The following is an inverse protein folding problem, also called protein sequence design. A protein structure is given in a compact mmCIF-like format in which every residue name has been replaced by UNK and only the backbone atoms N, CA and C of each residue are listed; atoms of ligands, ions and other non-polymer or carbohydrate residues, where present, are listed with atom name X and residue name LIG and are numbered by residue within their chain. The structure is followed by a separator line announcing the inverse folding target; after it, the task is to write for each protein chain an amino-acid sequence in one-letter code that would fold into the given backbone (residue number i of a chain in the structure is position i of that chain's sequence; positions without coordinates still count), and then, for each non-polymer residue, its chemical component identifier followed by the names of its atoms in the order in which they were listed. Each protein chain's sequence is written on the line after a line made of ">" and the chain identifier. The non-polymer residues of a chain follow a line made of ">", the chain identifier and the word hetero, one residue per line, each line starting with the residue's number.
data_IF_986582966839
#
_entry.id   IF_986582966839
#
_cell.length_a   1.000
_cell.length_b   1.000
_cell.length_c   1.000
_cell.angle_alpha   90.00
_cell.angle_beta   90.00
_cell.angle_gamma   90.00
#
_symmetry.space_group_name_H-M   'P 1'
#
loop_
_entity.id
_entity.type
_entity.pdbx_description
1 polymer ?
#
# COMPACT_ATOMS: atom_id res chain seq x y z
N UNK A 1 54.60 -3.85 -35.39
CA UNK A 1 54.39 -4.02 -33.85
C UNK A 1 53.90 -6.18 -34.50
N UNK A 2 53.51 -6.51 -33.24
CA UNK A 2 53.14 -7.64 -33.73
C UNK A 2 51.65 -7.75 -33.18
N UNK A 3 51.08 -8.66 -34.02
CA UNK A 3 49.73 -8.99 -34.00
C UNK A 3 49.19 -9.70 -32.30
N UNK A 4 49.87 -10.19 -31.14
CA UNK A 4 49.34 -10.29 -30.52
C UNK A 4 49.62 -9.25 -29.54
N UNK A 5 50.60 -8.18 -29.44
CA UNK A 5 50.28 -6.78 -29.17
C UNK A 5 49.04 -5.63 -29.42
N UNK A 6 48.95 -5.88 -30.62
CA UNK A 6 47.61 -5.30 -31.31
C UNK A 6 46.71 -5.85 -30.37
N UNK A 7 46.29 -6.82 -30.59
CA UNK A 7 45.07 -7.53 -30.30
C UNK A 7 44.89 -7.06 -28.21
N UNK A 8 46.16 -7.11 -27.57
CA UNK A 8 46.56 -6.42 -26.19
C UNK A 8 45.65 -5.54 -26.09
N UNK A 9 46.05 -4.52 -26.90
CA UNK A 9 45.84 -3.36 -26.78
C UNK A 9 44.73 -3.01 -27.02
N UNK A 10 44.34 -3.72 -27.87
CA UNK A 10 42.40 -4.04 -28.02
C UNK A 10 41.75 -4.02 -26.83
N UNK A 11 41.89 -5.16 -25.88
CA UNK A 11 41.57 -5.43 -25.14
C UNK A 11 41.80 -4.90 -23.95
N UNK A 12 42.60 -4.08 -23.79
CA UNK A 12 43.21 -3.16 -22.31
C UNK A 12 42.27 -1.85 -22.71
N UNK A 13 42.00 -1.26 -23.48
CA UNK A 13 41.02 -0.48 -24.06
C UNK A 13 39.63 -0.62 -23.90
N UNK A 14 39.59 -2.10 -24.18
CA UNK A 14 38.04 -2.36 -24.01
C UNK A 14 37.98 -2.92 -22.42
N UNK A 15 38.59 -2.71 -21.51
CA UNK A 15 38.37 -3.47 -20.21
C UNK A 15 38.11 -1.97 -19.59
N UNK A 16 39.10 -0.97 -20.27
CA UNK A 16 38.81 0.64 -19.14
C UNK A 16 37.49 1.38 -19.51
N UNK A 17 37.11 0.78 -21.23
CA UNK A 17 35.43 1.26 -21.11
C UNK A 17 35.19 0.92 -20.56
N UNK A 18 34.82 -0.41 -20.12
CA UNK A 18 33.92 -1.02 -19.47
C UNK A 18 34.13 -1.11 -18.10
N UNK A 19 34.85 -0.48 -17.61
CA UNK A 19 35.05 -0.56 -15.77
C UNK A 19 34.69 0.96 -16.09
N UNK A 20 34.59 2.09 -17.03
CA UNK A 20 34.20 3.14 -16.64
C UNK A 20 32.72 3.26 -16.71
N UNK A 21 32.20 2.15 -17.63
CA UNK A 21 30.74 2.41 -18.00
C UNK A 21 29.86 1.65 -16.51
N UNK A 22 30.78 0.95 -16.44
CA UNK A 22 30.13 -0.14 -15.15
C UNK A 22 30.17 1.14 -14.12
N UNK A 23 31.24 1.73 -13.72
CA UNK A 23 30.90 2.87 -12.21
C UNK A 23 29.91 3.82 -12.54
N UNK A 24 29.40 4.56 -14.04
CA UNK A 24 28.59 5.40 -14.37
C UNK A 24 27.31 4.86 -14.04
N UNK A 25 27.18 3.03 -14.80
CA UNK A 25 25.88 2.84 -14.05
C UNK A 25 25.67 2.33 -12.69
N UNK A 26 27.01 2.30 -11.97
CA UNK A 26 27.16 1.95 -10.70
C UNK A 26 25.72 3.01 -9.54
N UNK A 27 26.62 4.45 -10.19
CA UNK A 27 26.77 5.71 -9.90
C UNK A 27 25.27 5.99 -10.09
N UNK A 28 24.85 6.08 -11.12
CA UNK A 28 23.38 6.06 -11.78
C UNK A 28 22.34 5.09 -10.75
N UNK A 29 22.92 3.93 -10.55
CA UNK A 29 21.55 3.02 -9.97
C UNK A 29 21.67 3.79 -8.44
N UNK A 30 22.49 3.92 -7.48
CA UNK A 30 22.97 4.72 -6.25
C UNK A 30 22.10 6.13 -6.50
N UNK A 31 21.87 6.53 -7.27
CA UNK A 31 21.70 8.18 -7.26
C UNK A 31 19.79 8.13 -7.85
N UNK A 32 19.51 6.55 -8.96
CA UNK A 32 18.25 6.35 -9.34
C UNK A 32 17.00 6.00 -8.12
N UNK A 33 16.57 7.49 -7.16
CA UNK A 33 15.43 7.25 -6.30
C UNK A 33 16.22 6.24 -4.95
N UNK A 34 16.19 6.86 -4.29
CA UNK A 34 15.86 6.20 -2.49
C UNK A 34 14.38 6.29 -2.58
N UNK A 35 14.04 5.23 -3.14
CA UNK A 35 12.60 4.70 -2.84
C UNK A 35 12.32 5.29 -1.41
N UNK A 36 11.41 6.18 -1.26
CA UNK A 36 11.40 6.26 0.31
C UNK A 36 10.89 4.82 0.93
N UNK A 37 11.00 5.24 1.94
CA UNK A 37 10.46 4.22 3.14
C UNK A 37 9.04 4.62 3.49
N UNK A 38 8.23 4.17 1.99
CA UNK A 38 7.15 4.46 1.85
C UNK A 38 6.44 2.98 2.16
N UNK A 39 6.43 3.91 3.73
CA UNK A 39 5.16 2.91 4.57
C UNK A 39 3.98 2.37 3.95
N UNK A 40 3.82 1.19 3.51
CA UNK A 40 2.78 0.49 2.65
C UNK A 40 1.51 0.56 3.67
N UNK A 41 2.15 0.50 4.70
CA UNK A 41 1.45 -0.29 6.29
C UNK A 41 1.05 1.49 6.76
N UNK A 42 0.88 2.78 6.22
CA UNK A 42 0.87 3.83 6.67
C UNK A 42 -0.58 4.24 6.44
N UNK A 43 -1.73 4.24 7.47
CA UNK A 43 -2.93 4.90 6.85
C UNK A 43 -3.19 5.63 6.12
N UNK A 44 -3.81 5.45 4.93
CA UNK A 44 -4.01 6.67 3.71
C UNK A 44 -5.31 7.59 4.47
N UNK A 45 -5.32 8.94 3.89
CA UNK A 45 -6.67 9.61 4.57
C UNK A 45 -7.42 9.20 3.28
N UNK A 46 -8.61 9.03 4.11
CA UNK A 46 -9.57 8.77 2.90
C UNK A 46 -10.49 9.53 2.22
N UNK A 47 -10.38 9.69 1.23
CA UNK A 47 -11.05 10.90 0.01
C UNK A 47 -12.44 10.81 0.27
N UNK A 48 -12.20 11.93 -0.28
CA UNK A 48 -14.11 13.22 0.07
C UNK A 48 -14.99 11.60 -0.38
N UNK A 49 -14.98 11.19 -1.15
CA UNK A 49 -15.98 9.86 -1.69
C UNK A 49 -15.81 8.62 -0.56
N UNK A 50 -14.96 7.80 0.15
CA UNK A 50 -14.46 7.29 1.09
C UNK A 50 -15.68 8.01 2.41
N UNK A 51 -15.62 9.06 2.58
CA UNK A 51 -15.77 9.41 3.66
C UNK A 51 -17.14 10.00 3.97
N UNK A 52 -18.02 10.31 2.59
CA UNK A 52 -19.64 10.28 2.61
C UNK A 52 -19.92 9.13 2.75
N UNK A 53 -19.25 7.96 1.88
CA UNK A 53 -19.23 6.46 2.14
C UNK A 53 -19.29 5.83 3.85
N UNK A 54 -18.38 6.40 4.51
CA UNK A 54 -18.31 6.03 5.66
C UNK A 54 -19.62 7.03 6.42
N UNK A 55 -20.06 7.72 6.42
CA UNK A 55 -20.96 8.34 6.61
C UNK A 55 -22.33 8.07 6.67
N UNK A 56 -23.11 7.61 5.40
CA UNK A 56 -23.65 6.74 4.61
C UNK A 56 -23.77 5.38 6.01
N UNK A 57 -22.98 4.67 5.72
CA UNK A 57 -23.34 3.73 6.30
C UNK A 57 -23.35 3.25 8.10
N UNK A 58 -22.58 4.55 8.57
CA UNK A 58 -22.58 4.82 9.77
C UNK A 58 -23.90 5.04 10.48
N UNK A 59 -24.68 6.28 9.48
CA UNK A 59 -26.13 6.99 9.60
C UNK A 59 -26.46 5.42 9.82
N UNK A 60 -26.82 4.31 8.50
CA UNK A 60 -27.65 3.41 8.41
C UNK A 60 -27.30 2.44 9.67
N UNK A 61 -26.07 2.11 10.59
CA UNK A 61 -25.78 1.30 11.16
C UNK A 61 -26.54 1.88 12.63
N UNK A 62 -26.51 3.12 13.13
CA UNK A 62 -27.42 3.89 13.90
C UNK A 62 -28.62 3.47 13.78
N UNK A 63 -29.82 3.30 12.59
CA UNK A 63 -30.94 3.35 12.41
C UNK A 63 -31.51 1.63 12.68
N UNK A 64 -30.53 0.56 11.77
CA UNK A 64 -30.39 -0.79 12.29
C UNK A 64 -30.28 -0.82 13.97
N UNK A 65 -29.80 -0.62 14.50
CA UNK A 65 -29.20 -0.22 16.30
C UNK A 65 -30.77 -0.26 17.00
N UNK A 66 -31.23 0.75 16.32
CA UNK A 66 -32.59 1.74 17.12
C UNK A 66 -33.53 0.47 17.02
N UNK A 67 -33.57 -0.12 15.59
CA UNK A 67 -34.53 -1.36 15.04
C UNK A 67 -34.40 -2.16 15.92
N UNK A 68 -33.55 -2.73 16.37
CA UNK A 68 -33.04 -3.63 17.09
C UNK A 68 -33.53 -3.74 18.62
N UNK A 69 -33.08 -2.51 18.75
CA UNK A 69 -33.56 -2.04 20.17
C UNK A 69 -35.11 -1.94 20.38
N UNK A 70 -35.93 -1.45 19.47
CA UNK A 70 -37.40 -1.64 19.57
C UNK A 70 -37.51 -3.28 19.68
N UNK A 71 -36.84 -3.88 18.67
CA UNK A 71 -37.63 -5.25 18.37
C UNK A 71 -37.10 -6.09 19.78
N UNK A 72 -36.15 -6.17 20.67
CA UNK A 72 -35.79 -6.44 22.06
C UNK A 72 -36.71 -5.96 22.68
N UNK A 73 -37.21 -4.73 22.91
CA UNK A 73 -38.03 -4.21 23.88
C UNK A 73 -39.59 -4.85 23.55
N UNK A 74 -39.82 -4.75 22.40
CA UNK A 74 -41.39 -5.82 22.25
C UNK A 74 -41.32 -7.53 22.67
N UNK A 75 -39.91 -7.77 22.10
CA UNK A 75 -39.98 -9.54 22.39
C UNK A 75 -40.01 -9.58 24.06
N UNK A 76 -39.52 -8.99 25.17
CA UNK A 76 -39.15 -8.86 26.33
C UNK A 76 -40.98 -8.62 27.14
N UNK A 77 -41.61 -7.40 26.20
CA UNK A 77 -43.14 -6.97 26.99
C UNK A 77 -43.96 -8.13 26.43
N UNK A 78 -43.62 -9.72 25.32
CA UNK A 78 -44.20 -10.03 24.95
C UNK A 78 -44.19 -11.60 25.39
N UNK A 79 -42.97 -11.55 26.57
CA UNK A 79 -42.42 -12.31 27.04
C UNK A 79 -43.39 -12.49 28.91
N UNK A 80 -43.10 -11.23 29.37
CA UNK A 80 -43.87 -10.46 30.27
C UNK A 80 -45.32 -10.60 30.44
N UNK A 81 -46.08 -10.61 29.18
CA UNK A 81 -47.48 -10.75 29.22
C UNK A 81 -48.00 -12.14 29.09
N UNK A 82 -46.85 -12.96 28.57
CA UNK A 82 -46.87 -14.88 28.25
C UNK A 82 -46.96 -15.25 30.14
N UNK A 83 -46.02 -14.96 31.11
CA UNK A 83 -45.23 -15.29 31.86
C UNK A 83 -46.87 -14.77 33.30
N UNK A 84 -47.29 -13.57 32.86
CA UNK A 84 -48.55 -13.06 33.49
C UNK A 84 -49.44 -13.70 33.61
N UNK A 85 -49.91 -14.94 32.50
CA UNK A 85 -50.85 -15.44 32.08
C UNK A 85 -51.14 -16.99 32.58
#
# INVERSE_FOLDING_TARGET
>A
MDAASAARDRVDRALVLLERRLLELKSRAAGGSRVPDDDLFAPQPSSETDRARIHELEAAGRDAARALERAAEAIRDTLTEQEAR
#
